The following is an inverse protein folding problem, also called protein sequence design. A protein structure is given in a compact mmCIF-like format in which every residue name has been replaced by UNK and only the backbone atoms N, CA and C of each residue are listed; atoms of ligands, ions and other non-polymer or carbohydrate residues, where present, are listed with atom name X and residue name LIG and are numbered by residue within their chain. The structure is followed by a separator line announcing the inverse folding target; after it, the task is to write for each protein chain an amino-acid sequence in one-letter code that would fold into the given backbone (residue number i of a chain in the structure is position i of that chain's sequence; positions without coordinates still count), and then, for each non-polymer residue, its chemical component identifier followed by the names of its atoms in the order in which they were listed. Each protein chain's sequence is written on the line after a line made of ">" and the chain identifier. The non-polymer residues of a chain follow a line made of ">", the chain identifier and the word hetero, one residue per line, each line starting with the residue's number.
data_IF_631117192576
#
_entry.id   IF_631117192576
#
_cell.length_a   1.000
_cell.length_b   1.000
_cell.length_c   1.000
_cell.angle_alpha   90.00
_cell.angle_beta   90.00
_cell.angle_gamma   90.00
#
_symmetry.space_group_name_H-M   'P 1'
#
loop_
_entity.id
_entity.type
_entity.pdbx_description
1 polymer ?
#
# COMPACT_ATOMS: atom_id res chain seq x y z
N UNK A 1 11.24 -4.73 9.75
CA UNK A 1 11.18 -3.47 10.33
C UNK A 1 10.05 -2.37 10.07
N UNK A 2 9.05 -2.20 10.67
CA UNK A 2 7.97 -1.41 10.81
C UNK A 2 7.85 -0.02 10.52
N UNK A 3 8.19 0.42 9.55
CA UNK A 3 8.75 1.52 8.76
C UNK A 3 7.40 2.75 9.12
N UNK A 4 5.86 2.58 9.60
CA UNK A 4 4.92 3.12 9.65
C UNK A 4 4.73 4.17 10.80
N UNK A 5 5.92 4.33 11.33
CA UNK A 5 5.83 5.47 12.97
C UNK A 5 6.67 6.52 12.32
N UNK A 6 6.39 7.68 13.24
CA UNK A 6 7.03 8.95 13.33
C UNK A 6 8.81 9.03 13.07
N UNK A 7 9.28 7.83 13.63
CA UNK A 7 10.91 7.66 14.14
C UNK A 7 11.32 6.99 12.09
N UNK A 8 10.19 6.44 11.79
CA UNK A 8 10.63 5.48 10.12
C UNK A 8 10.59 6.32 9.09
N UNK A 9 9.98 7.66 9.48
CA UNK A 9 9.56 8.88 8.17
C UNK A 9 10.89 10.06 8.66
N UNK A 10 11.66 9.81 9.49
CA UNK A 10 13.37 10.50 9.27
C UNK A 10 13.75 10.39 8.45
N UNK A 11 14.34 11.81 7.16
CA UNK A 11 15.00 11.41 5.93
C UNK A 11 15.88 10.75 5.83
N UNK A 12 17.26 10.33 7.12
CA UNK A 12 18.37 9.17 7.03
C UNK A 12 17.66 8.25 7.05
N UNK A 13 16.83 7.48 7.87
CA UNK A 13 15.80 6.31 7.26
C UNK A 13 15.77 5.89 6.50
N UNK A 14 14.49 6.71 5.68
CA UNK A 14 14.21 6.84 4.16
C UNK A 14 15.37 6.79 3.44
N UNK A 15 16.31 7.74 3.65
CA UNK A 15 18.04 7.36 2.56
C UNK A 15 18.29 6.05 2.41
N UNK A 16 18.70 5.32 4.10
CA UNK A 16 18.76 4.29 4.09
C UNK A 16 18.01 3.07 3.41
N UNK A 17 16.66 2.94 3.82
CA UNK A 17 15.84 2.00 3.15
C UNK A 17 15.90 1.82 1.43
N UNK A 18 16.32 3.10 1.03
CA UNK A 18 16.52 3.19 -0.76
C UNK A 18 18.05 2.71 -0.82
N UNK A 19 18.96 3.05 0.02
CA UNK A 19 19.78 2.54 -0.33
C UNK A 19 20.19 1.17 -0.64
N UNK A 20 19.69 0.45 0.16
CA UNK A 20 19.14 -1.18 -0.25
C UNK A 20 19.09 -1.52 -1.48
N UNK A 21 18.14 -0.98 -2.01
CA UNK A 21 18.02 -0.84 -3.58
C UNK A 21 18.31 -0.20 -4.84
N UNK A 22 18.97 0.78 -4.58
CA UNK A 22 18.54 2.36 -6.02
C UNK A 22 20.25 2.44 -5.09
N UNK A 23 21.84 2.15 -6.10
CA UNK A 23 23.40 2.56 -6.39
C UNK A 23 23.12 3.89 -6.45
N UNK A 24 23.63 4.71 -5.62
CA UNK A 24 23.78 6.40 -5.88
C UNK A 24 22.60 7.03 -5.80
N UNK A 25 22.50 7.95 -6.51
CA UNK A 25 21.92 9.03 -6.45
C UNK A 25 21.56 10.20 -5.21
N UNK A 26 22.42 9.97 -4.42
CA UNK A 26 22.45 10.56 -3.33
C UNK A 26 21.87 11.63 -3.05
N UNK A 27 21.55 12.90 -4.20
CA UNK A 27 21.08 13.75 -4.61
C UNK A 27 19.24 13.81 -4.40
N UNK A 28 18.81 12.96 -5.28
CA UNK A 28 17.48 12.91 -5.34
C UNK A 28 17.21 11.29 -4.30
N UNK A 29 17.84 10.97 -3.62
CA UNK A 29 17.44 9.92 -2.25
C UNK A 29 16.81 11.02 -1.75
N UNK A 30 17.93 11.91 -1.42
CA UNK A 30 17.82 12.77 0.22
C UNK A 30 16.52 13.93 -0.33
N UNK A 31 16.63 14.47 -1.32
CA UNK A 31 15.53 15.20 -1.74
C UNK A 31 14.08 14.48 -1.60
N UNK A 32 14.08 13.60 -2.18
CA UNK A 32 12.66 12.73 -2.20
C UNK A 32 12.04 12.02 -0.92
N UNK A 33 13.31 11.70 -0.07
CA UNK A 33 13.18 11.73 1.87
C UNK A 33 12.63 13.02 2.44
N UNK A 34 13.06 14.42 2.09
CA UNK A 34 12.77 15.28 2.53
C UNK A 34 11.35 15.68 2.32
N UNK A 35 11.11 15.44 1.03
CA UNK A 35 9.43 15.63 0.60
C UNK A 35 8.79 15.19 1.27
N UNK A 36 9.17 13.13 1.42
CA UNK A 36 8.25 12.66 1.78
C UNK A 36 7.63 13.26 3.34
N UNK A 37 9.33 13.47 3.88
CA UNK A 37 9.08 13.46 5.79
C UNK A 37 8.31 15.10 5.67
N UNK A 38 8.06 16.07 4.92
CA UNK A 38 7.42 17.08 4.29
C UNK A 38 5.65 17.16 4.61
N UNK A 39 5.45 16.10 3.42
CA UNK A 39 4.18 15.25 3.35
C UNK A 39 3.19 14.81 4.67
N UNK A 40 4.35 14.13 5.25
CA UNK A 40 3.73 13.40 6.77
C UNK A 40 3.70 14.75 8.03
N UNK A 41 4.57 15.59 7.85
CA UNK A 41 4.50 16.77 8.66
C UNK A 41 3.15 18.15 8.71
N UNK A 42 2.93 18.13 7.05
CA UNK A 42 1.94 18.90 6.82
C UNK A 42 0.64 17.81 7.39
N UNK A 43 0.19 16.53 7.03
CA UNK A 43 -1.33 15.62 7.63
C UNK A 43 -0.73 15.74 9.09
N UNK A 44 0.04 16.23 10.00
CA UNK A 44 -0.22 16.34 11.46
C UNK A 44 -0.31 17.75 11.68
N UNK A 45 -0.93 18.66 10.65
CA UNK A 45 -1.28 20.41 10.86
C UNK A 45 -2.41 20.54 11.14
N UNK A 46 -3.27 21.42 12.06
CA UNK A 46 -4.46 21.91 11.82
C UNK A 46 -4.80 22.18 9.88
N UNK A 47 -6.35 21.57 10.02
CA UNK A 47 -6.68 21.79 8.92
C UNK A 47 -6.64 23.02 7.39
N UNK A 48 -6.95 23.82 8.88
CA UNK A 48 -6.85 25.74 8.39
C UNK A 48 -5.20 25.98 8.00
N UNK A 49 -4.47 25.25 8.36
CA UNK A 49 -2.78 25.75 7.88
C UNK A 49 -2.47 24.58 7.08
N UNK A 50 -3.04 23.03 7.19
CA UNK A 50 -2.48 22.78 6.06
C UNK A 50 -3.29 23.10 5.06
N UNK A 51 -4.14 23.67 4.67
CA UNK A 51 -5.02 24.09 3.23
C UNK A 51 -3.85 25.10 2.94
N UNK A 52 -3.51 26.09 3.61
CA UNK A 52 -2.11 26.93 2.64
C UNK A 52 -0.54 26.58 1.99
N UNK A 53 -0.36 25.65 3.02
CA UNK A 53 0.93 24.46 2.45
C UNK A 53 0.23 23.19 1.37
N UNK A 54 0.29 23.93 0.48
CA UNK A 54 0.11 22.77 -1.18
C UNK A 54 1.22 21.68 -0.90
N UNK A 55 0.99 20.22 -0.74
CA UNK A 55 1.90 19.56 -1.32
C UNK A 55 2.80 19.74 -3.12
N UNK A 56 4.20 19.63 -2.51
CA UNK A 56 4.88 20.26 -3.90
C UNK A 56 4.60 18.89 -4.89
N UNK A 57 4.58 18.43 -5.97
CA UNK A 57 4.83 17.77 -6.92
C UNK A 57 6.39 17.45 -6.96
N UNK A 58 7.02 15.99 -7.05
CA UNK A 58 8.69 15.79 -7.44
C UNK A 58 8.42 15.53 -8.96
N UNK A 59 9.44 16.40 -9.59
CA UNK A 59 9.99 16.49 -11.06
C UNK A 59 11.06 15.74 -10.53
N UNK A 60 11.95 14.47 -11.58
CA UNK A 60 12.69 13.68 -11.69
C UNK A 60 13.10 13.14 -13.21
N UNK A 61 14.61 14.33 -13.40
CA UNK A 61 14.87 13.90 -14.48
C UNK A 61 16.47 13.76 -14.91
N UNK A 62 16.32 12.64 -16.18
CA UNK A 62 17.82 12.31 -15.61
C UNK A 62 17.66 11.10 -17.55
N UNK A 63 18.94 10.39 -17.26
CA UNK A 63 18.64 9.00 -18.21
C UNK A 63 17.79 8.41 -17.84
N UNK A 64 17.47 7.00 -18.60
CA UNK A 64 16.16 6.04 -18.63
C UNK A 64 17.62 5.24 -18.26
N UNK A 65 16.51 4.14 -16.92
CA UNK A 65 17.69 3.46 -15.98
C UNK A 65 18.15 3.40 -14.95
N UNK A 66 18.27 5.02 -14.62
CA UNK A 66 19.19 5.10 -13.55
C UNK A 66 18.62 5.42 -12.18
N UNK A 67 17.15 4.60 -12.07
CA UNK A 67 16.14 4.10 -11.17
C UNK A 67 14.92 5.21 -10.31
N UNK A 68 14.73 5.95 -11.46
CA UNK A 68 13.37 7.08 -11.28
C UNK A 68 12.13 6.67 -10.92
N UNK A 69 11.15 5.67 -11.27
CA UNK A 69 10.42 5.09 -11.42
C UNK A 69 11.02 4.06 -10.50
N UNK A 70 11.75 3.64 -10.15
CA UNK A 70 12.05 2.61 -8.71
C UNK A 70 12.50 3.65 -7.20
N UNK A 71 12.76 4.67 -7.20
CA UNK A 71 12.81 5.56 -6.20
C UNK A 71 11.41 5.81 -5.73
N UNK A 72 10.43 5.99 -7.19
CA UNK A 72 8.91 6.33 -6.61
C UNK A 72 8.40 5.06 -5.69
N UNK A 73 8.27 3.70 -6.46
CA UNK A 73 7.61 2.64 -6.41
C UNK A 73 8.23 1.96 -4.69
N UNK A 74 9.73 2.16 -4.53
CA UNK A 74 9.71 2.16 -2.91
C UNK A 74 9.97 2.99 -2.01
N UNK A 75 9.37 4.30 -2.37
CA UNK A 75 8.60 5.42 -1.28
C UNK A 75 7.23 5.15 -1.00
N UNK A 76 6.20 4.75 -1.87
CA UNK A 76 4.99 3.83 -2.13
C UNK A 76 5.30 2.66 -0.71
N UNK A 77 5.80 1.79 -1.15
CA UNK A 77 6.31 0.86 -0.26
C UNK A 77 6.48 0.95 1.06
N UNK A 78 7.19 1.92 0.86
CA UNK A 78 7.49 2.24 2.43
C UNK A 78 6.65 2.78 3.16
N UNK A 79 5.91 3.44 2.91
CA UNK A 79 4.55 4.48 3.45
C UNK A 79 3.30 3.11 3.18
N UNK A 80 3.50 2.10 2.83
CA UNK A 80 2.39 1.50 2.26
C UNK A 80 1.17 2.34 1.40
N UNK A 81 1.60 2.97 0.66
CA UNK A 81 0.57 3.61 -0.17
C UNK A 81 0.46 2.74 -1.67
N UNK A 82 -0.82 3.00 -2.38
CA UNK A 82 -1.08 2.63 -3.59
C UNK A 82 -0.12 3.62 -4.73
N UNK A 83 0.87 2.51 -5.80
CA UNK A 83 1.32 3.12 -6.67
C UNK A 83 0.76 2.78 -7.92
N UNK A 84 0.62 3.53 -9.18
CA UNK A 84 0.20 3.48 -10.10
C UNK A 84 1.55 4.11 -11.75
N UNK A 85 1.81 3.33 -12.32
CA UNK A 85 3.15 4.26 -12.88
C UNK A 85 1.95 4.14 -14.80
N UNK A 86 2.13 5.44 -15.03
CA UNK A 86 1.74 5.62 -16.09
C UNK A 86 2.37 6.56 -16.92
N UNK A 87 2.12 6.21 -18.33
CA UNK A 87 2.53 6.88 -19.67
C UNK A 87 2.25 8.14 -19.95
N UNK A 88 2.50 9.23 -19.61
CA UNK A 88 1.81 10.12 -20.25
C UNK A 88 0.93 10.23 -21.58
N UNK A 89 2.02 9.25 -22.86
CA UNK A 89 1.80 9.73 -24.02
C UNK A 89 0.82 8.68 -24.72
N UNK A 90 0.24 7.88 -23.75
CA UNK A 90 -0.84 6.96 -24.03
C UNK A 90 -1.89 7.84 -23.34
N UNK A 91 -2.70 9.17 -23.01
CA UNK A 91 -3.23 9.75 -22.44
C UNK A 91 -3.51 10.70 -23.84
N UNK A 92 -5.06 10.85 -24.11
CA UNK A 92 -5.21 12.35 -25.35
C UNK A 92 -6.53 12.82 -24.72
N UNK A 93 -6.00 13.83 -24.95
CA UNK A 93 -7.61 14.91 -24.93
C UNK A 93 -9.14 14.46 -25.50
N UNK A 94 -9.66 14.69 -24.61
CA UNK A 94 -11.49 14.03 -24.68
C UNK A 94 -11.36 14.48 -26.21
N UNK A 95 -11.95 12.76 -26.87
CA UNK A 95 -12.23 13.11 -28.22
C UNK A 95 -11.00 12.20 -29.12
N UNK A 96 -9.57 12.01 -29.00
CA UNK A 96 -9.46 11.42 -29.75
C UNK A 96 -8.93 9.94 -29.17
N UNK A 97 -8.31 9.02 -30.36
CA UNK A 97 -8.44 7.97 -29.70
C UNK A 97 -6.37 7.54 -28.65
N UNK A 98 -7.49 7.67 -27.36
CA UNK A 98 -6.68 7.38 -26.11
C UNK A 98 -6.97 6.63 -24.84
N UNK A 99 -6.11 6.28 -24.05
CA UNK A 99 -7.24 6.41 -22.27
C UNK A 99 -7.61 7.42 -21.69
N UNK A 100 -8.94 7.87 -21.27
CA UNK A 100 -9.03 8.87 -20.49
C UNK A 100 -8.00 9.15 -19.27
N UNK A 101 -7.92 10.41 -18.88
CA UNK A 101 -6.76 10.69 -17.86
C UNK A 101 -7.96 10.47 -16.63
N UNK A 102 -8.99 10.48 -16.26
CA UNK A 102 -9.84 10.17 -15.58
C UNK A 102 -9.49 8.45 -15.18
N UNK A 103 -8.99 7.75 -15.97
CA UNK A 103 -8.65 6.32 -16.04
C UNK A 103 -7.38 6.13 -14.85
N UNK A 104 -6.78 7.21 -14.94
CA UNK A 104 -5.46 7.47 -13.74
C UNK A 104 -5.96 6.78 -12.42
N UNK A 105 -7.31 7.91 -12.35
CA UNK A 105 -7.69 7.80 -11.01
C UNK A 105 -9.12 6.33 -10.33
N UNK A 106 -9.34 5.74 -11.33
CA UNK A 106 -9.77 4.57 -11.71
C UNK A 106 -8.65 2.95 -11.08
N UNK A 107 -7.60 3.33 -11.99
CA UNK A 107 -6.55 2.46 -11.76
C UNK A 107 -5.70 2.59 -10.30
N UNK A 108 -5.90 3.84 -9.61
CA UNK A 108 -5.14 4.30 -8.05
C UNK A 108 -6.34 3.48 -7.17
N UNK A 109 -7.35 3.78 -7.54
CA UNK A 109 -8.51 3.64 -6.64
C UNK A 109 -8.85 1.90 -6.93
N UNK A 110 -8.29 0.69 -7.76
CA UNK A 110 -8.27 -0.43 -8.07
C UNK A 110 -7.33 -0.60 -7.47
N UNK A 111 -5.91 -0.38 -7.63
CA UNK A 111 -4.52 -0.81 -6.78
C UNK A 111 -4.90 -0.71 -5.09
N UNK A 112 -5.57 0.95 -4.81
CA UNK A 112 -5.45 0.23 -3.40
C UNK A 112 -6.45 -0.45 -2.67
N UNK A 113 -7.65 -0.52 -3.41
CA UNK A 113 -8.67 -1.57 -3.01
C UNK A 113 -7.85 -2.77 -2.58
N UNK A 114 -7.36 -3.30 -4.05
CA UNK A 114 -6.34 -4.63 -4.24
C UNK A 114 -5.45 -4.56 -2.90
N UNK A 115 -4.28 -3.64 -2.66
CA UNK A 115 -3.34 -3.52 -1.95
C UNK A 115 -4.13 -4.02 -0.14
N UNK A 116 -5.19 -3.32 0.07
CA UNK A 116 -6.03 -3.37 1.83
C UNK A 116 -6.75 -4.61 1.44
N UNK A 117 -7.35 -5.52 0.35
CA UNK A 117 -8.01 -6.86 0.04
C UNK A 117 -6.51 -7.81 0.48
N UNK A 118 -5.49 -7.58 0.11
CA UNK A 118 -4.52 -8.71 -0.09
C UNK A 118 -3.76 -8.62 1.82
N UNK A 119 -3.50 -7.18 2.23
CA UNK A 119 -3.46 -6.87 3.50
C UNK A 119 -4.06 -7.64 4.63
N UNK A 120 -5.56 -7.78 4.52
CA UNK A 120 -6.53 -8.62 4.92
C UNK A 120 -6.58 -10.22 4.49
N UNK A 121 -6.46 -10.62 3.47
CA UNK A 121 -6.45 -12.02 3.52
C UNK A 121 -4.80 -12.11 4.11
N UNK A 122 -3.99 -11.90 4.21
CA UNK A 122 -3.09 -12.12 5.09
C UNK A 122 -2.88 -12.28 6.12
N UNK A 123 -4.14 -11.42 7.38
CA UNK A 123 -4.25 -11.87 8.16
C UNK A 123 -5.36 -12.40 8.68
N UNK A 124 -6.47 -12.57 7.55
CA UNK A 124 -7.00 -14.54 7.75
C UNK A 124 -6.70 -15.37 7.39
N UNK A 125 -5.53 -15.56 6.79
CA UNK A 125 -4.90 -16.62 6.25
C UNK A 125 -4.37 -17.66 7.31
N UNK A 126 -3.74 -17.68 8.24
CA UNK A 126 -3.89 -19.25 9.37
C UNK A 126 -5.17 -19.23 9.91
N UNK A 127 -5.84 -18.32 10.12
CA UNK A 127 -7.20 -18.56 10.66
C UNK A 127 -7.87 -19.57 9.73
N UNK A 128 -8.06 -19.32 9.07
CA UNK A 128 -8.51 -19.74 7.31
C UNK A 128 -8.01 -21.33 7.42
N UNK A 129 -6.92 -21.33 7.11
CA UNK A 129 -5.80 -22.49 7.39
C UNK A 129 -6.49 -23.83 8.52
N UNK A 130 -6.61 -23.05 9.34
CA UNK A 130 -6.97 -24.29 10.62
C UNK A 130 -8.30 -24.46 10.57
N UNK A 131 -9.24 -22.92 10.08
CA UNK A 131 -11.03 -23.92 9.97
C UNK A 131 -10.91 -24.89 8.82
N UNK A 132 -10.40 -24.65 7.91
CA UNK A 132 -10.28 -25.82 6.31
C UNK A 132 -9.79 -26.99 7.17
N UNK A 133 -8.82 -27.22 8.11
CA UNK A 133 -8.38 -28.44 8.52
C UNK A 133 -9.62 -28.76 9.35
N UNK A 134 -9.73 -28.17 10.32
CA UNK A 134 -11.14 -28.78 11.11
C UNK A 134 -12.14 -29.30 10.58
N UNK A 135 -12.84 -28.97 9.26
CA UNK A 135 -13.89 -29.34 8.50
C UNK A 135 -13.77 -30.17 7.79
N UNK A 136 -12.22 -30.04 7.09
CA UNK A 136 -12.05 -31.96 6.36
C UNK A 136 -12.13 -32.77 7.70
N UNK A 137 -11.41 -32.55 8.54
CA UNK A 137 -11.74 -33.53 9.64
C UNK A 137 -13.00 -33.60 10.45
N UNK A 138 -13.68 -32.87 10.47
CA UNK A 138 -15.10 -33.35 10.56
C UNK A 138 -16.10 -34.48 9.18
N UNK A 139 -15.65 -34.07 7.89
CA UNK A 139 -15.95 -34.66 6.75
C UNK A 139 -15.37 -36.00 6.87
N UNK A 140 -13.94 -36.58 7.53
CA UNK A 140 -13.71 -37.70 7.00
C UNK A 140 -14.19 -38.27 8.66
N UNK A 141 -13.82 -37.94 9.95
CA UNK A 141 -14.81 -38.19 11.08
C UNK A 141 -15.87 -38.07 11.29
N UNK A 142 -16.75 -38.14 10.44
CA UNK A 142 -18.11 -38.34 11.10
C UNK A 142 -18.75 -38.06 12.75
N UNK A 143 -18.53 -37.26 12.92
CA UNK A 143 -18.89 -37.30 14.74
C UNK A 143 -20.05 -37.90 14.59
N UNK A 144 -19.78 -38.81 15.94
CA UNK A 144 -21.14 -39.81 16.07
C UNK A 144 -22.30 -38.40 16.83
N UNK A 145 -23.62 -38.88 16.34
CA UNK A 145 -24.49 -37.59 16.25
C UNK A 145 -24.28 -37.36 18.23
N UNK A 146 -24.48 -36.10 18.67
CA UNK A 146 -24.44 -35.91 19.95
C UNK A 146 -25.71 -36.43 20.37
N UNK A 147 -25.99 -36.51 21.36
CA UNK A 147 -27.09 -37.03 22.21
C UNK A 147 -27.35 -36.11 22.09
N UNK A 148 -28.95 -35.58 21.84
CA UNK A 148 -29.55 -34.64 21.97
C UNK A 148 -29.79 -34.78 23.55
N UNK A 149 -29.43 -33.75 24.33
CA UNK A 149 -29.49 -33.46 25.79
C UNK A 149 -31.55 -33.46 25.63
N UNK A 150 -31.87 -34.24 26.01
CA UNK A 150 -33.28 -33.91 26.47
C UNK A 150 -33.57 -32.93 27.23
N UNK A 151 -34.59 -31.64 27.25
CA UNK A 151 -34.34 -30.81 27.97
C UNK A 151 -35.14 -31.03 29.03
N UNK A 152 -34.44 -30.85 30.25
CA UNK A 152 -35.04 -31.10 31.83
C UNK A 152 -36.37 -31.09 32.37
N UNK A 153 -37.12 -30.18 31.46
CA UNK A 153 -38.51 -29.99 32.05
C UNK A 153 -39.68 -31.41 30.92
N UNK A 154 -38.53 -32.48 31.16
CA UNK A 154 -39.31 -33.77 30.44
C UNK A 154 -39.23 -34.85 31.63
N UNK A 155 -38.63 -34.98 32.43
CA UNK A 155 -38.73 -35.43 33.68
C UNK A 155 -39.66 -35.06 34.91
#
# INVERSE_FOLDING_TARGET
>A
MNYSGEAGLKPAVIVEFLDRYIVGQEKAKRAVAIALRNRYRRRMLEESIAREIAPKNILMVGPTGVGKTEIARRLADLVKAPFVKVEATKFTEVGYVGRDVESIIRDLVEASVQMVKKEKMERVQELAAERAEERLVDYLLPSTPKKNKVPDFMK
#
